data_IF_372891430124
#
_entry.id   IF_372891430124
#
_cell.length_a   1.000
_cell.length_b   1.000
_cell.length_c   1.000
_cell.angle_alpha   90.00
_cell.angle_beta   90.00
_cell.angle_gamma   90.00
#
_symmetry.space_group_name_H-M   'P 1'
#
loop_
_entity.id
_entity.type
_entity.pdbx_description
1 polymer ?
#
# COMPACT_ATOMS: atom_id res chain seq x y z
N UNK A 1 2.49 -13.05 38.41
CA UNK A 1 3.29 -12.07 39.40
C UNK A 1 4.59 -11.49 38.93
N UNK A 2 4.95 -12.32 37.61
CA UNK A 2 6.20 -11.51 36.26
C UNK A 2 5.05 -11.26 35.20
N UNK A 3 4.26 -11.29 35.13
CA UNK A 3 3.67 -11.50 33.83
C UNK A 3 3.19 -9.31 33.37
N UNK A 4 2.68 -9.15 34.64
CA UNK A 4 2.04 -7.95 34.36
C UNK A 4 3.07 -6.58 34.96
N UNK A 5 4.52 -7.21 35.02
CA UNK A 5 5.58 -6.19 34.79
C UNK A 5 6.27 -6.67 33.59
N UNK A 6 5.96 -7.41 33.03
CA UNK A 6 6.57 -7.48 31.34
C UNK A 6 6.09 -6.70 30.54
N UNK A 7 4.69 -6.18 30.44
CA UNK A 7 4.04 -5.53 29.84
C UNK A 7 4.48 -4.31 29.96
N UNK A 8 4.69 -3.66 31.28
CA UNK A 8 4.60 -1.97 30.98
C UNK A 8 6.52 -1.60 31.13
N UNK A 9 7.38 -2.92 30.89
CA UNK A 9 8.67 -2.89 30.48
C UNK A 9 8.74 -2.43 28.99
N UNK A 10 8.00 -3.16 28.20
CA UNK A 10 7.64 -2.98 26.39
C UNK A 10 8.14 -1.86 26.08
N UNK A 11 7.17 -0.40 26.53
CA UNK A 11 7.29 0.70 26.05
C UNK A 11 8.53 1.18 25.99
N UNK A 12 9.30 0.95 27.21
CA UNK A 12 10.45 2.23 27.59
C UNK A 12 11.69 1.32 27.07
N UNK A 13 11.33 -0.10 26.74
CA UNK A 13 12.27 -0.48 26.44
C UNK A 13 12.74 -0.46 24.42
N UNK A 14 11.79 -0.23 23.78
CA UNK A 14 11.98 0.14 22.32
C UNK A 14 13.18 1.23 21.85
N UNK A 15 13.50 1.70 22.19
CA UNK A 15 14.04 3.43 22.52
C UNK A 15 15.11 3.62 21.68
N UNK A 16 16.27 2.50 21.86
CA UNK A 16 17.49 3.09 22.30
C UNK A 16 18.88 2.71 21.01
N UNK A 17 18.26 1.58 20.92
CA UNK A 17 19.73 1.62 19.43
C UNK A 17 19.65 2.31 17.95
N UNK A 18 19.11 3.11 17.93
CA UNK A 18 19.53 3.60 16.59
C UNK A 18 18.54 5.19 16.45
N UNK A 19 18.62 5.96 17.87
CA UNK A 19 18.41 7.49 17.91
C UNK A 19 16.73 7.53 17.57
N UNK A 20 16.14 6.43 17.87
CA UNK A 20 14.69 6.43 17.75
C UNK A 20 13.91 6.63 19.42
N UNK A 21 13.48 7.92 20.01
CA UNK A 21 12.22 8.08 20.45
C UNK A 21 11.61 7.18 21.46
N UNK A 22 11.25 7.63 22.90
CA UNK A 22 10.47 6.86 24.07
C UNK A 22 9.60 7.58 23.62
N UNK A 23 8.55 6.30 23.52
CA UNK A 23 6.91 6.57 23.80
C UNK A 23 6.56 6.83 24.93
N UNK A 24 6.31 8.05 25.27
CA UNK A 24 5.72 8.40 26.80
C UNK A 24 4.23 7.23 26.89
N UNK A 25 4.39 6.97 28.03
CA UNK A 25 3.26 6.19 28.68
C UNK A 25 2.16 6.49 28.84
N UNK A 26 1.23 5.92 27.25
CA UNK A 26 -0.17 6.09 27.24
C UNK A 26 -0.68 4.69 26.83
N UNK A 27 -1.63 4.44 28.24
CA UNK A 27 -2.35 3.33 27.97
C UNK A 27 -3.71 3.50 27.11
N UNK A 28 -3.39 4.09 25.30
CA UNK A 28 -4.29 3.74 24.28
C UNK A 28 -4.59 2.65 23.87
N UNK A 29 -5.33 1.86 23.80
CA UNK A 29 -5.41 0.66 23.26
C UNK A 29 -4.68 0.16 21.99
N UNK A 30 -4.18 -0.31 21.63
CA UNK A 30 -3.50 -0.69 20.50
C UNK A 30 -4.40 -0.91 19.31
N UNK A 31 -4.65 0.46 18.42
CA UNK A 31 -5.11 0.28 17.34
C UNK A 31 -4.30 -0.88 16.29
N UNK A 32 -4.44 -1.88 16.21
CA UNK A 32 -4.21 -2.95 15.33
C UNK A 32 -3.80 -2.89 14.19
N UNK A 33 -4.16 -1.53 13.36
CA UNK A 33 -4.39 -1.22 12.23
C UNK A 33 -3.08 -0.30 12.04
N UNK A 34 -2.38 0.29 12.29
CA UNK A 34 -1.18 0.60 12.51
C UNK A 34 -0.35 0.31 13.68
N UNK A 35 1.07 -0.30 12.74
CA UNK A 35 2.01 -0.36 13.46
C UNK A 35 3.08 0.71 13.59
N UNK A 36 2.81 1.98 13.84
CA UNK A 36 2.98 3.39 13.82
C UNK A 36 2.20 4.30 14.82
N UNK A 37 2.14 3.65 16.03
CA UNK A 37 1.43 4.55 16.90
C UNK A 37 2.04 6.08 16.96
N UNK A 38 1.08 6.91 15.97
CA UNK A 38 2.15 8.34 16.38
C UNK A 38 1.92 8.63 17.63
N UNK A 39 3.12 8.76 18.31
CA UNK A 39 3.21 9.45 19.93
C UNK A 39 2.18 10.35 19.97
N UNK A 40 1.42 10.69 20.75
CA UNK A 40 0.72 12.39 20.87
C UNK A 40 1.57 13.25 21.23
N UNK A 41 1.76 14.28 20.72
CA UNK A 41 2.10 15.52 21.14
C UNK A 41 0.93 16.08 21.59
N UNK A 42 1.35 17.26 23.01
CA UNK A 42 0.30 18.06 23.52
C UNK A 42 0.91 19.70 23.87
N UNK A 43 2.25 19.37 23.48
CA UNK A 43 3.22 20.69 23.46
C UNK A 43 4.67 21.01 22.74
N UNK A 44 4.55 22.19 22.79
CA UNK A 44 6.26 22.64 21.94
C UNK A 44 7.69 22.34 23.54
N UNK A 45 8.12 21.69 23.90
CA UNK A 45 8.47 21.28 25.01
C UNK A 45 10.17 22.42 24.64
N UNK A 46 10.78 22.89 23.88
CA UNK A 46 11.82 23.37 23.35
C UNK A 46 12.29 24.14 22.23
N UNK A 47 12.57 25.45 22.36
CA UNK A 47 12.78 26.74 21.33
C UNK A 47 14.18 26.65 20.92
N UNK A 48 14.73 26.03 19.95
CA UNK A 48 16.27 26.38 19.56
C UNK A 48 16.52 27.74 18.44
N UNK A 49 17.31 28.76 18.72
CA UNK A 49 17.36 29.68 18.08
C UNK A 49 18.42 29.38 17.07
N UNK A 50 18.76 29.76 15.84
CA UNK A 50 19.57 29.18 15.16
C UNK A 50 19.95 30.72 13.98
N UNK A 51 20.90 30.65 13.35
CA UNK A 51 21.36 31.87 12.70
C UNK A 51 21.89 31.46 11.40
N UNK A 52 21.60 31.98 10.10
CA UNK A 52 22.34 31.58 8.93
C UNK A 52 22.79 32.78 8.28
N UNK A 53 24.28 33.06 8.60
CA UNK A 53 24.82 34.38 7.81
C UNK A 53 25.12 34.17 6.49
N UNK A 54 24.84 35.00 5.17
CA UNK A 54 25.10 34.42 3.53
C UNK A 54 27.06 34.98 3.72
N UNK A 55 27.57 34.74 2.54
CA UNK A 55 28.88 35.47 2.32
C UNK A 55 29.42 36.70 2.05
N UNK A 56 27.93 37.81 2.40
CA UNK A 56 27.73 39.28 2.37
C UNK A 56 27.78 39.15 3.75
N UNK A 57 27.46 38.99 4.69
CA UNK A 57 27.34 39.42 6.05
C UNK A 57 25.85 39.58 6.59
N UNK A 58 24.96 39.24 5.19
CA UNK A 58 23.64 39.61 5.68
C UNK A 58 22.97 37.63 6.55
N UNK A 59 22.07 38.26 7.75
CA UNK A 59 21.61 37.31 8.72
C UNK A 59 20.34 37.20 8.21
N UNK A 60 19.73 36.04 8.88
CA UNK A 60 18.32 35.53 9.17
C UNK A 60 18.03 34.54 10.56
N UNK A 61 17.44 34.88 10.81
CA UNK A 61 17.21 33.88 12.07
C UNK A 61 15.99 33.07 12.35
N UNK A 62 16.14 31.87 12.67
CA UNK A 62 14.51 31.37 12.38
C UNK A 62 14.80 30.28 13.72
N UNK A 63 13.74 29.85 14.11
CA UNK A 63 13.26 28.58 15.31
C UNK A 63 13.33 27.15 15.10
N UNK A 64 13.85 25.96 15.40
CA UNK A 64 13.74 24.96 15.16
C UNK A 64 12.96 24.84 16.80
N UNK A 65 11.77 23.73 16.99
CA UNK A 65 10.97 23.76 17.77
C UNK A 65 11.49 21.86 18.70
N UNK A 66 11.09 21.63 19.33
CA UNK A 66 11.29 20.08 19.88
C UNK A 66 9.76 20.13 20.51
N UNK A 67 9.04 19.09 19.60
CA UNK A 67 7.61 18.94 20.23
C UNK A 67 7.70 17.64 21.74
N UNK A 68 6.50 17.41 22.47
CA UNK A 68 6.68 16.38 23.47
C UNK A 68 6.53 15.03 23.21
N UNK A 69 6.36 14.92 22.06
CA UNK A 69 6.72 13.13 21.31
C UNK A 69 8.23 12.87 20.84
N UNK A 70 9.05 14.04 21.31
CA UNK A 70 10.56 14.27 20.93
C UNK A 70 10.63 14.34 19.50
N UNK A 71 9.34 14.83 18.75
CA UNK A 71 10.26 15.18 17.46
C UNK A 71 10.67 16.25 17.18
N UNK A 72 11.51 16.85 16.19
CA UNK A 72 11.73 18.37 15.80
C UNK A 72 11.07 18.29 14.70
N UNK A 73 10.18 20.07 14.56
CA UNK A 73 9.49 20.39 13.93
C UNK A 73 10.12 21.76 13.55
N UNK A 74 9.89 22.45 11.91
CA UNK A 74 10.05 23.35 11.53
C UNK A 74 8.59 24.02 11.26
N UNK A 75 9.00 25.56 11.15
CA UNK A 75 7.33 26.65 10.96
C UNK A 75 6.96 26.15 9.77
N UNK A 76 5.79 26.18 9.27
CA UNK A 76 4.98 26.06 8.07
C UNK A 76 4.27 27.03 7.80
N UNK A 77 4.38 28.79 8.52
CA UNK A 77 4.23 29.57 8.17
C UNK A 77 4.22 31.22 8.65
N UNK A 78 5.46 31.02 8.19
CA UNK A 78 6.93 31.89 8.14
C UNK A 78 6.54 33.67 8.77
N UNK A 79 5.06 33.88 8.31
CA UNK A 79 4.56 35.44 8.23
C UNK A 79 3.72 35.43 10.09
N UNK A 80 3.45 34.26 10.30
CA UNK A 80 2.67 34.07 11.51
C UNK A 80 4.02 33.81 12.69
N UNK A 81 3.12 34.36 13.85
CA UNK A 81 3.59 34.20 15.45
C UNK A 81 4.38 33.46 15.56
N UNK A 82 5.51 32.99 16.10
CA UNK A 82 6.14 31.99 16.63
C UNK A 82 5.60 31.44 17.85
N UNK A 83 5.69 29.80 17.85
CA UNK A 83 5.62 29.25 19.13
C UNK A 83 6.85 29.59 20.18
N UNK A 84 6.37 29.24 21.26
CA UNK A 84 7.07 29.58 22.52
C UNK A 84 6.97 28.21 23.24
N UNK A 85 8.21 27.67 24.36
CA UNK A 85 8.26 26.49 24.93
C UNK A 85 6.63 26.76 26.00
N UNK A 86 5.99 25.31 25.80
CA UNK A 86 4.97 25.67 26.66
C UNK A 86 3.33 25.72 25.94
N UNK A 87 3.67 25.98 24.48
CA UNK A 87 2.87 26.36 23.45
C UNK A 87 1.63 25.15 23.54
N UNK A 88 0.60 25.16 23.63
CA UNK A 88 0.29 23.74 23.25
C UNK A 88 -0.03 23.32 21.75
N UNK A 89 -0.47 22.30 21.77
CA UNK A 89 -0.39 21.59 20.26
C UNK A 89 -2.01 20.70 19.86
N UNK A 90 -2.39 20.63 18.60
CA UNK A 90 -3.27 19.59 18.33
C UNK A 90 -2.49 18.14 18.38
N UNK A 91 -3.15 17.38 18.09
CA UNK A 91 -2.52 15.75 18.04
C UNK A 91 -1.90 16.16 16.34
N UNK A 92 -1.10 15.76 16.13
CA UNK A 92 -0.47 15.31 14.68
C UNK A 92 -1.25 14.42 13.32
N UNK A 93 -1.65 15.20 12.50
CA UNK A 93 -1.95 15.04 11.36
C UNK A 93 -1.07 14.80 10.45
N UNK A 94 -1.44 14.17 9.49
CA UNK A 94 -0.73 13.30 8.25
C UNK A 94 -1.10 14.29 7.05
N UNK A 95 0.35 14.95 6.76
CA UNK A 95 -0.07 16.05 5.15
C UNK A 95 0.27 15.13 3.97
N UNK A 96 -0.14 15.41 2.73
CA UNK A 96 0.10 14.89 1.62
C UNK A 96 0.40 15.88 1.12
N UNK A 97 1.41 16.64 0.80
CA UNK A 97 2.32 17.54 0.29
C UNK A 97 3.63 17.32 -0.11
N UNK A 98 3.56 17.15 -1.58
CA UNK A 98 4.84 16.67 -2.41
C UNK A 98 5.96 17.59 -1.95
N UNK A 99 5.75 18.94 -1.97
CA UNK A 99 6.66 19.48 -1.77
C UNK A 99 7.41 20.08 -0.22
N UNK A 100 6.19 19.69 0.83
CA UNK A 100 6.84 19.61 1.94
C UNK A 100 7.59 18.27 2.23
N UNK A 101 7.11 17.50 1.61
CA UNK A 101 7.92 16.35 1.90
C UNK A 101 9.29 16.54 0.97
N UNK A 102 9.51 16.94 0.36
CA UNK A 102 11.12 17.21 -0.15
C UNK A 102 11.93 17.62 0.88
N UNK A 103 11.42 19.19 1.00
CA UNK A 103 11.88 19.99 1.73
C UNK A 103 12.16 19.60 2.98
N UNK A 104 11.36 18.66 3.81
CA UNK A 104 12.10 17.89 5.68
C UNK A 104 13.00 16.70 5.17
N UNK A 105 12.60 16.22 3.52
CA UNK A 105 13.56 14.65 3.64
C UNK A 105 15.02 15.38 3.32
N UNK A 106 15.09 16.65 2.03
CA UNK A 106 16.11 16.66 1.65
C UNK A 106 16.95 17.46 3.04
N UNK A 107 16.33 18.76 3.40
CA UNK A 107 16.25 19.45 4.34
C UNK A 107 17.14 19.07 6.15
N UNK A 108 17.50 20.01 6.79
CA UNK A 108 18.51 19.56 8.15
C UNK A 108 17.53 18.45 9.14
N UNK A 109 18.13 17.13 9.08
CA UNK A 109 18.22 16.13 9.78
C UNK A 109 17.51 15.14 8.72
N UNK A 110 16.49 15.39 7.95
CA UNK A 110 16.04 14.59 6.80
C UNK A 110 17.37 13.35 6.44
N UNK A 111 16.97 12.27 5.96
CA UNK A 111 17.17 11.23 5.70
C UNK A 111 17.83 11.59 4.38
N UNK A 112 17.76 12.41 3.28
CA UNK A 112 18.84 12.52 2.53
C UNK A 112 19.23 14.26 2.16
N UNK A 113 19.49 14.42 3.61
CA UNK A 113 19.80 15.90 4.22
C UNK A 113 20.95 16.59 3.00
N UNK A 114 20.66 17.57 2.49
CA UNK A 114 21.76 18.15 1.29
C UNK A 114 22.20 19.24 1.87
N UNK A 115 22.13 20.15 3.23
CA UNK A 115 22.07 21.24 3.57
C UNK A 115 22.98 21.53 4.46
N UNK A 116 23.29 20.20 5.64
CA UNK A 116 24.48 20.33 6.94
C UNK A 116 25.55 20.36 5.94
N UNK A 117 25.75 19.77 5.28
CA UNK A 117 27.24 19.62 4.62
C UNK A 117 27.92 20.90 3.75
N UNK A 118 27.00 21.67 3.39
CA UNK A 118 26.74 22.86 2.76
C UNK A 118 27.04 24.20 3.66
N UNK A 119 26.48 24.27 4.80
CA UNK A 119 25.86 25.36 5.54
C UNK A 119 26.52 25.49 6.49
N UNK A 120 26.49 23.80 7.22
CA UNK A 120 26.82 23.54 8.66
C UNK A 120 25.20 23.86 9.28
N UNK A 121 25.01 23.30 10.47
CA UNK A 121 23.57 22.57 10.95
C UNK A 121 23.15 23.97 11.09
N UNK A 122 23.59 25.28 11.95
CA UNK A 122 22.63 26.51 12.36
C UNK A 122 22.34 26.69 10.99
N UNK A 123 23.17 26.41 9.77
CA UNK A 123 22.53 27.50 8.48
C UNK A 123 21.89 26.34 7.86
N UNK A 124 21.93 25.03 8.23
CA UNK A 124 20.93 24.18 7.20
C UNK A 124 19.64 23.81 8.50
N UNK A 125 19.71 24.06 9.37
CA UNK A 125 18.43 24.52 9.76
C UNK A 125 17.45 25.85 9.33
N UNK A 126 17.71 26.67 9.33
CA UNK A 126 17.52 27.94 9.24
C UNK A 126 16.70 28.02 7.29
N UNK A 127 17.23 27.51 6.88
CA UNK A 127 17.10 27.21 5.28
C UNK A 127 16.26 26.11 4.84
N UNK A 128 16.61 25.25 6.43
CA UNK A 128 14.97 24.01 5.91
C UNK A 128 13.99 24.71 6.52
N UNK A 129 13.97 25.50 7.14
CA UNK A 129 12.77 26.07 8.11
C UNK A 129 12.43 27.09 6.75
N UNK A 130 12.93 27.94 5.93
CA UNK A 130 12.51 28.80 4.91
C UNK A 130 11.59 27.93 3.65
N UNK A 131 12.19 27.31 3.54
CA UNK A 131 11.78 26.10 2.54
C UNK A 131 10.53 25.08 2.80
N UNK A 132 10.22 25.19 4.62
CA UNK A 132 9.25 23.72 4.53
C UNK A 132 8.23 25.18 5.01
N UNK A 133 8.33 26.26 5.59
CA UNK A 133 7.18 27.72 5.43
C UNK A 133 6.78 28.18 3.80
N UNK A 134 7.64 27.80 2.88
CA UNK A 134 7.38 28.52 0.96
C UNK A 134 6.61 27.10 0.78
N UNK A 135 7.21 26.18 1.43
CA UNK A 135 6.08 24.81 0.55
C UNK A 135 4.75 24.37 1.13
N UNK A 136 4.80 24.99 2.61
CA UNK A 136 3.52 24.88 3.08
C UNK A 136 2.35 26.29 2.74
N UNK A 137 2.71 27.29 3.12
CA UNK A 137 2.35 28.76 3.06
C UNK A 137 2.46 29.17 1.66
N UNK A 138 3.58 29.36 0.76
CA UNK A 138 3.96 29.94 -0.41
C UNK A 138 4.09 31.20 -1.11
N UNK A 139 4.32 31.39 0.80
CA UNK A 139 4.41 32.98 1.04
C UNK A 139 6.05 33.60 0.71
N UNK A 140 7.00 32.46 1.70
CA UNK A 140 8.34 32.95 2.25
C UNK A 140 9.04 33.86 1.05
N UNK A 141 9.27 32.67 -0.04
CA UNK A 141 10.57 33.32 -1.10
C UNK A 141 9.40 34.74 -1.71
N UNK A 142 8.07 34.97 -1.79
CA UNK A 142 7.53 36.03 -2.30
C UNK A 142 7.78 37.07 -1.48
N UNK A 143 7.35 36.80 -0.39
CA UNK A 143 7.63 37.85 0.86
C UNK A 143 9.30 38.66 0.73
N UNK A 144 10.17 37.51 0.63
CA UNK A 144 11.87 37.63 0.70
C UNK A 144 11.81 38.86 -0.83
N UNK A 145 11.33 38.42 -2.11
CA UNK A 145 11.81 39.09 -3.07
C UNK A 145 10.98 40.25 -2.91
N UNK A 146 10.08 40.91 -2.68
CA UNK A 146 8.93 42.10 -2.62
C UNK A 146 9.60 42.88 -1.84
N UNK A 147 10.30 42.44 -0.70
CA UNK A 147 11.39 43.17 0.30
C UNK A 147 12.61 43.27 0.22
N UNK A 148 13.40 42.97 -1.14
CA UNK A 148 14.28 42.44 -1.21
C UNK A 148 15.58 42.01 -0.21
N UNK A 149 15.39 40.86 0.42
CA UNK A 149 15.99 39.99 1.19
C UNK A 149 17.37 39.58 0.73
N UNK A 150 18.40 39.63 0.55
CA UNK A 150 19.96 38.92 0.46
C UNK A 150 19.64 37.62 0.37
N UNK A 151 19.07 37.00 1.63
CA UNK A 151 19.18 35.78 1.29
C UNK A 151 18.86 34.73 0.67
N UNK A 152 17.39 35.77 -0.38
CA UNK A 152 16.63 34.95 -0.92
C UNK A 152 17.17 34.31 -1.94
N UNK A 153 18.52 34.88 -2.69
CA UNK A 153 18.73 34.22 -3.98
C UNK A 153 19.14 32.64 -3.63
N UNK A 154 19.91 32.32 -1.80
CA UNK A 154 19.82 31.13 -1.19
C UNK A 154 18.83 30.12 -1.52
N UNK A 155 18.01 30.91 -0.97
CA UNK A 155 16.61 30.00 -0.65
C UNK A 155 16.16 29.60 -1.79
N UNK A 156 15.70 30.47 -2.90
CA UNK A 156 15.22 30.59 -4.01
C UNK A 156 15.53 29.18 -4.97
N UNK A 157 17.11 29.97 -5.05
CA UNK A 157 18.18 28.31 -5.93
C UNK A 157 17.86 27.16 -4.98
N UNK A 158 17.81 26.88 -3.57
CA UNK A 158 17.57 25.62 -2.84
C UNK A 158 16.11 25.13 -3.25
N UNK A 159 14.99 25.88 -2.94
CA UNK A 159 13.99 25.20 -3.49
C UNK A 159 13.61 24.55 -4.95
N UNK A 160 14.09 25.66 -5.70
CA UNK A 160 14.19 24.94 -6.82
C UNK A 160 15.42 23.83 -7.48
N UNK A 161 16.36 23.60 -6.45
CA UNK A 161 17.17 22.16 -6.44
C UNK A 161 16.35 21.03 -6.22
N UNK A 162 15.38 21.49 -4.72
CA UNK A 162 15.24 20.54 -3.91
C UNK A 162 13.18 20.10 -4.72
N UNK A 163 12.65 21.11 -4.74
CA UNK A 163 11.64 20.28 -5.66
C UNK A 163 11.82 19.10 -6.39
N UNK A 164 12.88 19.74 -6.99
CA UNK A 164 13.32 18.61 -8.89
C UNK A 164 13.60 17.50 -8.43
N UNK A 165 14.20 17.37 -7.08
CA UNK A 165 14.07 15.96 -6.63
C UNK A 165 13.15 15.49 -6.84
N UNK A 166 13.73 13.58 -6.89
CA UNK A 166 12.03 12.84 -6.57
C UNK A 166 11.32 12.54 -4.80
N UNK A 167 10.18 12.49 -4.82
CA UNK A 167 9.65 12.37 -3.72
C UNK A 167 9.52 11.16 -3.94
N UNK A 168 10.52 11.28 -2.03
CA UNK A 168 10.52 10.22 -0.48
C UNK A 168 9.06 9.48 -0.96
N UNK A 169 9.32 7.79 -1.33
CA UNK A 169 7.85 6.95 -1.05
C UNK A 169 8.06 6.21 0.17
N UNK A 170 9.71 6.37 1.53
CA UNK A 170 9.08 5.80 2.67
C UNK A 170 9.15 6.93 3.69
N UNK A 171 8.47 7.92 3.36
CA UNK A 171 8.95 9.31 4.55
C UNK A 171 7.35 10.09 4.21
N UNK A 172 6.69 9.85 5.44
CA UNK A 172 5.64 10.52 5.80
C UNK A 172 5.77 11.89 6.57
N UNK A 173 5.14 12.73 6.16
CA UNK A 173 5.03 14.31 6.82
C UNK A 173 3.82 14.55 7.60
N UNK A 174 3.68 14.88 8.99
CA UNK A 174 3.10 15.48 9.55
C UNK A 174 3.14 16.61 10.09
N UNK A 175 2.05 17.84 10.69
CA UNK A 175 1.49 18.47 11.12
C UNK A 175 1.01 18.95 12.52
N UNK A 176 0.98 19.74 13.12
CA UNK A 176 0.44 20.13 14.40
C UNK A 176 0.00 21.13 14.31
N UNK A 177 -1.20 22.03 14.88
CA UNK A 177 -1.70 23.41 14.69
C UNK A 177 -1.32 23.89 16.27
N UNK A 178 -0.58 24.81 16.09
CA UNK A 178 -0.45 25.47 17.79
C UNK A 178 -1.39 26.34 18.31
N UNK A 179 -1.69 26.42 19.43
CA UNK A 179 -3.25 26.63 19.79
C UNK A 179 -2.53 28.23 20.31
N UNK A 180 -3.54 29.43 19.68
CA UNK A 180 -3.55 31.11 20.63
C UNK A 180 -2.99 31.67 19.26
N UNK A 181 -2.86 32.52 20.16
CA UNK A 181 -2.38 34.03 19.08
C UNK A 181 -1.10 34.79 19.86
N UNK A 182 -0.34 35.45 19.22
CA UNK A 182 0.54 36.38 19.96
C UNK A 182 1.24 37.33 18.41
N UNK A 183 2.27 37.69 19.10
CA UNK A 183 3.15 39.23 18.08
C UNK A 183 3.90 38.45 17.14
N UNK A 184 3.77 38.27 16.04
CA UNK A 184 4.77 38.16 14.36
C UNK A 184 5.69 38.97 14.94
N UNK A 185 6.88 39.06 14.11
CA UNK A 185 7.94 39.50 14.21
C UNK A 185 7.97 41.13 13.52
N UNK A 186 6.76 41.03 13.40
CA UNK A 186 6.24 42.36 12.43
C UNK A 186 5.62 43.50 13.55
N UNK A 187 5.47 42.51 14.61
CA UNK A 187 4.36 43.23 15.85
C UNK A 187 2.86 42.97 15.37
N UNK A 188 2.48 42.61 14.59
CA UNK A 188 0.71 42.23 14.65
C UNK A 188 0.48 40.88 15.18
N UNK A 189 -0.67 40.96 15.76
CA UNK A 189 -1.34 39.59 16.37
C UNK A 189 -2.02 38.87 15.41
N UNK A 190 -1.35 37.97 15.21
CA UNK A 190 -1.76 36.83 14.45
C UNK A 190 -1.97 35.96 14.95
N UNK A 191 -2.28 34.37 14.31
CA UNK A 191 -2.72 32.75 15.11
C UNK A 191 -1.25 32.58 15.39
N UNK A 192 -0.67 31.93 15.98
CA UNK A 192 0.47 30.88 15.99
C UNK A 192 0.75 30.32 15.02
N UNK A 193 1.87 30.48 14.56
CA UNK A 193 2.13 29.49 13.40
C UNK A 193 1.83 27.24 12.90
N UNK A 194 1.77 27.19 12.64
CA UNK A 194 1.74 25.52 12.64
C UNK A 194 3.45 24.95 12.42
N UNK A 195 3.48 23.81 12.73
CA UNK A 195 4.83 23.27 12.41
C UNK A 195 4.36 21.51 12.02
N UNK A 196 5.38 21.73 11.19
CA UNK A 196 5.99 20.45 10.65
C UNK A 196 7.46 19.91 10.81
N UNK A 197 7.17 18.32 10.73
CA UNK A 197 8.27 17.23 10.61
C UNK A 197 7.91 16.38 9.54
N UNK A 198 8.75 15.19 9.58
CA UNK A 198 8.98 14.23 8.82
C UNK A 198 9.24 12.90 9.57
N UNK A 199 8.81 12.13 9.06
CA UNK A 199 9.20 10.74 10.12
C UNK A 199 9.18 9.41 8.41
N UNK A 200 10.77 8.86 9.18
CA UNK A 200 10.68 7.66 8.61
C UNK A 200 9.40 6.68 8.61
N UNK A 201 8.83 6.50 7.00
CA UNK A 201 8.07 5.54 6.89
C UNK A 201 8.20 4.22 6.53
N UNK A 202 9.01 3.06 6.49
CA UNK A 202 9.11 2.07 5.35
C UNK A 202 7.92 1.58 4.93
N UNK A 203 7.72 1.36 3.78
CA UNK A 203 6.57 0.69 3.29
C UNK A 203 7.11 -0.52 2.25
N UNK A 204 6.82 -1.56 1.77
CA UNK A 204 7.18 -2.66 1.32
C UNK A 204 5.74 -3.03 0.39
N UNK A 205 6.14 -3.66 -0.52
CA UNK A 205 4.91 -4.35 -1.67
C UNK A 205 4.57 -5.58 -2.02
N UNK A 206 3.61 -6.16 -2.15
CA UNK A 206 3.23 -8.09 -2.28
C UNK A 206 2.81 -8.43 -3.04
N UNK A 207 3.11 -9.28 -4.24
CA UNK A 207 2.64 -9.87 -5.19
C UNK A 207 1.71 -11.34 -4.90
N UNK A 208 1.13 -11.68 -5.50
CA UNK A 208 0.64 -13.18 -5.36
C UNK A 208 1.05 -14.04 -6.63
N UNK A 209 1.03 -15.38 -6.31
CA UNK A 209 1.62 -16.22 -7.57
C UNK A 209 0.82 -17.26 -7.12
N UNK A 210 -0.56 -17.23 -8.22
CA UNK A 210 -1.46 -18.86 -8.11
C UNK A 210 -1.03 -19.55 -9.26
N UNK A 211 -1.53 -20.60 -8.21
CA UNK A 211 -1.12 -22.29 -8.78
C UNK A 211 -2.12 -23.33 -8.69
N UNK A 212 -2.42 -24.33 -9.39
CA UNK A 212 -3.09 -25.88 -9.49
C UNK A 212 -2.36 -26.40 -8.09
N UNK A 213 -3.32 -26.84 -7.42
CA UNK A 213 -3.31 -28.07 -6.96
C UNK A 213 -3.15 -29.49 -7.61
N UNK A 214 -3.73 -29.50 -9.17
CA UNK A 214 -3.62 -30.53 -9.44
C UNK A 214 -3.25 -30.36 -11.09
N UNK A 215 -1.76 -30.35 -11.39
CA UNK A 215 -1.02 -29.64 -12.53
C UNK A 215 -1.38 -30.30 -13.44
N UNK A 216 -1.23 -32.00 -13.07
CA UNK A 216 -1.47 -33.34 -14.11
C UNK A 216 -3.23 -32.56 -14.93
N UNK A 217 -3.98 -32.17 -14.45
CA UNK A 217 -5.71 -32.12 -14.89
C UNK A 217 -5.26 -30.69 -15.48
N UNK A 218 -4.37 -29.74 -15.02
CA UNK A 218 -5.05 -28.40 -15.45
C UNK A 218 -3.87 -27.90 -16.35
N UNK A 219 -2.63 -28.43 -16.24
CA UNK A 219 -1.76 -28.07 -17.62
C UNK A 219 -2.53 -28.18 -18.75
N UNK A 220 -1.71 -27.10 -20.18
CA UNK A 220 -2.23 -27.76 -21.13
C UNK A 220 -3.54 -27.96 -21.69
N UNK A 221 -4.69 -27.29 -21.15
CA UNK A 221 -6.18 -27.69 -21.03
C UNK A 221 -7.17 -26.22 -20.57
N UNK A 222 -7.36 -25.95 -21.93
CA UNK A 222 -7.55 -24.46 -22.25
C UNK A 222 -9.21 -24.11 -21.26
N UNK A 223 -9.92 -25.38 -20.76
CA UNK A 223 -10.60 -25.48 -19.83
C UNK A 223 -10.40 -24.22 -18.20
N UNK A 224 -9.08 -24.43 -18.22
CA UNK A 224 -8.66 -23.86 -17.07
C UNK A 224 -7.36 -22.64 -16.93
N UNK A 225 -7.25 -21.75 -16.53
CA UNK A 225 -6.76 -20.37 -16.65
C UNK A 225 -7.08 -19.69 -15.21
N UNK A 226 -5.84 -18.66 -14.92
CA UNK A 226 -5.69 -17.95 -13.54
C UNK A 226 -6.25 -16.78 -14.14
N UNK A 227 -6.78 -16.40 -15.05
CA UNK A 227 -7.03 -15.45 -15.88
C UNK A 227 -8.10 -14.70 -14.96
N UNK A 228 -8.21 -13.76 -14.65
CA UNK A 228 -9.25 -12.87 -14.32
C UNK A 228 -9.59 -13.14 -12.45
N UNK A 229 -8.99 -14.24 -12.60
CA UNK A 229 -8.70 -15.03 -10.71
C UNK A 229 -8.89 -13.16 -9.81
N UNK A 230 -9.78 -12.94 -8.89
CA UNK A 230 -9.65 -11.93 -8.35
C UNK A 230 -9.31 -11.89 -6.76
N UNK A 231 -8.60 -11.52 -6.06
CA UNK A 231 -7.86 -11.54 -4.32
C UNK A 231 -8.53 -9.96 -4.10
N UNK A 232 -8.71 -9.74 -2.90
CA UNK A 232 -8.99 -8.68 -2.13
C UNK A 232 -7.48 -8.83 -1.07
N UNK A 233 -6.75 -7.55 -0.58
CA UNK A 233 -5.80 -7.49 0.40
C UNK A 233 -6.71 -6.63 1.29
N UNK A 234 -6.67 -7.03 2.48
CA UNK A 234 -7.09 -6.70 3.62
C UNK A 234 -6.33 -6.25 4.72
N UNK A 235 -7.07 -5.16 5.77
CA UNK A 235 -5.97 -4.59 7.10
C UNK A 235 -6.16 -5.45 8.13
N UNK A 236 -7.18 -6.62 7.99
CA UNK A 236 -8.16 -7.68 9.11
C UNK A 236 -8.22 -8.84 8.73
N UNK A 237 -8.29 -9.83 9.37
CA UNK A 237 -8.02 -11.23 9.49
C UNK A 237 -9.57 -11.98 9.44
N UNK A 238 -11.08 -10.83 9.45
CA UNK A 238 -11.84 -11.44 8.95
C UNK A 238 -11.71 -10.50 7.53
N UNK A 239 -11.37 -9.90 7.01
CA UNK A 239 -11.08 -9.47 5.38
C UNK A 239 -12.54 -8.53 5.23
N UNK A 240 -12.68 -7.50 6.13
CA UNK A 240 -13.88 -6.96 6.37
C UNK A 240 -13.74 -5.94 5.75
N UNK A 241 -12.13 -4.94 5.78
CA UNK A 241 -11.63 -3.83 5.24
C UNK A 241 -11.05 -3.86 4.50
N UNK A 242 -11.54 -3.90 3.21
CA UNK A 242 -10.60 -3.77 1.83
C UNK A 242 -9.41 -2.85 1.66
N UNK A 243 -8.13 -2.77 1.30
CA UNK A 243 -6.98 -2.30 1.21
C UNK A 243 -6.65 -2.13 -0.29
N UNK A 244 -7.01 -3.33 -1.12
CA UNK A 244 -6.78 -3.10 -2.51
C UNK A 244 -7.17 -4.57 -3.22
N UNK A 245 -7.20 -4.38 -4.94
CA UNK A 245 -7.56 -5.69 -5.65
C UNK A 245 -6.23 -6.23 -6.37
N UNK A 246 -6.27 -6.98 -6.10
CA UNK A 246 -5.54 -8.22 -6.89
C UNK A 246 -6.28 -8.74 -8.04
N UNK A 247 -5.31 -8.17 -9.52
CA UNK A 247 -6.19 -9.20 -10.79
C UNK A 247 -5.13 -9.82 -11.00
N UNK A 248 -5.26 -11.70 -11.62
CA UNK A 248 -4.40 -12.67 -11.87
C UNK A 248 -4.01 -12.06 -13.71
N UNK A 249 -2.98 -12.47 -13.55
CA UNK A 249 -3.14 -12.68 -15.50
C UNK A 249 -3.24 -14.40 -15.72
N UNK A 250 -2.71 -14.77 -16.85
CA UNK A 250 -2.53 -15.68 -17.45
C UNK A 250 -1.84 -17.25 -17.14
N UNK A 251 -0.48 -16.20 -16.23
CA UNK A 251 0.73 -17.14 -16.02
C UNK A 251 0.59 -16.98 -14.42
N UNK A 252 -0.29 -16.74 -14.02
CA UNK A 252 -0.59 -16.80 -12.68
C UNK A 252 0.11 -15.46 -11.54
N UNK A 253 0.69 -14.64 -11.88
CA UNK A 253 0.87 -14.03 -10.99
C UNK A 253 0.13 -12.12 -11.21
N UNK A 254 -0.15 -11.67 -9.77
CA UNK A 254 -1.48 -10.15 -9.86
C UNK A 254 -0.34 -8.89 -9.98
N UNK A 255 -0.84 -8.10 -10.37
CA UNK A 255 -0.22 -6.82 -9.95
C UNK A 255 0.76 -6.94 -8.48
N UNK A 256 1.04 -5.62 -8.43
CA UNK A 256 1.99 -5.61 -7.35
C UNK A 256 1.36 -4.37 -6.18
N UNK A 257 1.17 -4.68 -5.38
CA UNK A 257 0.25 -3.75 -4.52
C UNK A 257 1.60 -2.71 -3.84
N UNK A 258 1.62 -1.95 -3.91
CA UNK A 258 2.96 -1.29 -3.25
C UNK A 258 2.94 0.24 -2.24
N UNK A 259 3.46 0.56 -1.57
CA UNK A 259 3.08 1.47 -0.73
C UNK A 259 2.93 1.21 0.72
N UNK A 260 2.53 -0.22 0.85
CA UNK A 260 1.93 -1.19 2.21
C UNK A 260 3.06 -0.79 3.46
N UNK A 261 2.09 0.03 4.31
CA UNK A 261 2.81 0.32 6.00
C UNK A 261 3.66 -1.24 6.38
N UNK A 262 4.60 -1.36 7.07
CA UNK A 262 5.21 -2.67 7.53
C UNK A 262 4.05 -3.61 8.60
N UNK A 263 3.15 -4.33 8.63
CA UNK A 263 2.67 -5.05 9.17
C UNK A 263 1.94 -6.12 8.26
N UNK A 264 1.19 -6.85 9.05
CA UNK A 264 0.56 -8.24 8.77
C UNK A 264 -0.54 -8.06 7.99
N UNK A 265 -1.05 -7.98 6.81
CA UNK A 265 -2.74 -8.13 6.05
C UNK A 265 -2.50 -9.38 5.59
N UNK A 266 -4.24 -9.32 5.47
CA UNK A 266 -4.97 -10.82 4.69
C UNK A 266 -5.15 -10.46 3.64
N UNK A 267 -4.69 -11.95 2.83
CA UNK A 267 -5.29 -12.27 0.93
C UNK A 267 -6.49 -12.78 1.31
N UNK A 268 -7.81 -12.97 0.28
CA UNK A 268 -8.69 -13.84 0.44
C UNK A 268 -9.02 -13.34 -0.91
N UNK A 269 -9.25 -14.78 -1.41
CA UNK A 269 -10.00 -14.51 -3.02
C UNK A 269 -11.54 -14.46 -2.84
N UNK A 270 -12.04 -13.76 -3.99
CA UNK A 270 -13.05 -12.78 -4.27
C UNK A 270 -13.62 -14.04 -5.23
N UNK A 271 -12.93 -14.33 -6.37
CA UNK A 271 -13.76 -14.60 -7.51
C UNK A 271 -12.83 -16.07 -7.68
N UNK A 272 -13.11 -17.22 -7.89
CA UNK A 272 -12.25 -18.07 -8.48
C UNK A 272 -12.22 -18.26 -10.09
N UNK A 273 -10.90 -18.63 -11.01
CA UNK A 273 -11.05 -18.37 -11.87
C UNK A 273 -11.58 -19.34 -12.96
N UNK A 274 -11.60 -19.19 -14.34
CA UNK A 274 -12.67 -20.38 -14.96
C UNK A 274 -11.63 -21.12 -14.83
N UNK A 275 -13.05 -22.92 -14.10
CA UNK A 275 -12.08 -23.86 -14.18
C UNK A 275 -11.76 -24.31 -12.59
N UNK A 276 -11.83 -23.23 -11.82
CA UNK A 276 -11.50 -23.76 -10.48
C UNK A 276 -12.47 -23.71 -9.41
N UNK A 277 -12.50 -24.39 -7.97
CA UNK A 277 -13.23 -24.17 -7.33
C UNK A 277 -12.62 -22.83 -6.62
N UNK A 278 -13.62 -21.77 -5.85
CA UNK A 278 -13.13 -20.73 -5.30
C UNK A 278 -12.61 -21.04 -3.74
N UNK A 279 -11.16 -20.81 -3.53
CA UNK A 279 -10.46 -20.85 -2.10
C UNK A 279 -11.35 -20.09 -1.13
N UNK A 280 -11.41 -20.74 0.10
CA UNK A 280 -11.79 -19.93 1.02
C UNK A 280 -10.88 -19.82 2.04
N UNK A 281 -9.56 -19.91 2.26
CA UNK A 281 -8.66 -19.63 2.88
C UNK A 281 -8.10 -18.38 2.86
N UNK A 282 -7.89 -17.60 4.26
CA UNK A 282 -7.24 -16.49 4.14
C UNK A 282 -5.77 -16.77 4.45
N UNK A 283 -5.08 -15.66 3.69
CA UNK A 283 -3.60 -15.66 3.77
C UNK A 283 -2.42 -14.65 4.22
N UNK A 284 -2.23 -14.61 5.67
CA UNK A 284 -1.61 -13.99 6.16
C UNK A 284 -0.18 -13.69 5.61
N UNK A 285 -0.08 -12.19 5.02
CA UNK A 285 1.05 -11.55 4.36
C UNK A 285 1.92 -10.65 5.48
N UNK A 286 3.41 -10.79 5.98
CA UNK A 286 3.87 -9.79 6.47
C UNK A 286 4.57 -8.80 5.69
N UNK A 287 4.26 -7.75 5.45
CA UNK A 287 5.30 -6.63 4.90
C UNK A 287 6.50 -6.47 5.22
N UNK A 288 7.24 -6.14 4.57
CA UNK A 288 8.60 -5.84 4.61
C UNK A 288 8.97 -4.84 4.32
N UNK A 289 10.40 -4.01 5.09
CA UNK A 289 10.93 -2.62 4.79
C UNK A 289 11.56 -2.70 3.19
N UNK A 290 10.66 -2.08 1.99
CA UNK A 290 11.66 -2.04 0.79
C UNK A 290 11.70 -3.23 -0.19
N UNK A 291 11.05 -4.64 0.10
CA UNK A 291 10.44 -5.55 -0.32
C UNK A 291 9.69 -6.05 -1.30
N UNK A 292 9.55 -6.77 -2.29
CA UNK A 292 8.12 -7.56 -2.87
C UNK A 292 7.83 -8.78 -2.13
N UNK A 293 7.20 -8.47 -1.66
CA UNK A 293 6.71 -10.01 -0.83
C UNK A 293 5.96 -11.00 -1.34
N UNK A 294 6.31 -12.07 -2.38
CA UNK A 294 5.65 -13.01 -2.92
C UNK A 294 4.81 -13.79 -1.71
N UNK A 295 3.67 -14.03 -2.02
CA UNK A 295 2.81 -15.25 -1.94
C UNK A 295 2.24 -15.69 -2.53
N UNK A 296 2.57 -17.24 -2.52
CA UNK A 296 1.51 -18.47 -3.40
C UNK A 296 0.41 -18.81 -2.79
N UNK A 297 -0.33 -18.99 -3.58
CA UNK A 297 -1.80 -18.97 -3.77
C UNK A 297 -2.75 -20.51 -4.41
N UNK A 298 -2.91 -21.32 -3.70
CA UNK A 298 -3.49 -22.64 -4.65
C UNK A 298 -5.13 -22.74 -4.99
N UNK A 299 -5.20 -23.42 -5.96
CA UNK A 299 -6.48 -23.84 -6.13
C UNK A 299 -7.12 -25.25 -6.61
N UNK A 300 -7.85 -25.67 -6.23
CA UNK A 300 -8.40 -27.02 -6.33
C UNK A 300 -9.21 -26.68 -7.75
N UNK A 301 -8.81 -27.81 -9.02
CA UNK A 301 -9.20 -27.61 -10.30
C UNK A 301 -10.54 -28.69 -10.14
N UNK A 302 -11.33 -27.70 -10.80
CA UNK A 302 -12.97 -28.77 -10.54
C UNK A 302 -12.97 -29.90 -11.73
N UNK A 303 -12.78 -30.62 -11.16
CA UNK A 303 -12.98 -32.16 -12.31
C UNK A 303 -14.15 -33.05 -12.51
N UNK A 304 -14.68 -32.87 -13.12
CA UNK A 304 -15.75 -33.92 -13.35
C UNK A 304 -15.20 -35.32 -13.74
N UNK A 305 -15.29 -35.58 -12.07
CA UNK A 305 -14.97 -37.45 -12.00
C UNK A 305 -15.63 -38.16 -13.00
N UNK A 306 -16.67 -38.14 -13.78
CA UNK A 306 -17.88 -38.77 -14.83
C UNK A 306 -17.05 -39.59 -15.65
N UNK A 307 -16.65 -40.45 -16.09
CA UNK A 307 -15.93 -41.29 -17.40
C UNK A 307 -17.02 -41.94 -17.89
N UNK A 308 -17.89 -40.90 -18.51
CA UNK A 308 -19.40 -41.44 -19.82
C UNK A 308 -18.36 -42.05 -20.88
N UNK A 309 -18.63 -43.57 -20.89
CA UNK A 309 -18.42 -43.64 -22.78
C UNK A 309 -19.33 -44.21 -23.19
N UNK A 310 -19.91 -43.74 -24.53
CA UNK A 310 -20.65 -44.28 -25.29
C UNK A 310 -19.98 -44.82 -26.41
N UNK A 311 -20.65 -45.65 -26.69
CA UNK A 311 -20.21 -47.00 -27.86
C UNK A 311 -21.28 -46.81 -28.59
N UNK A 312 -20.93 -46.31 -30.15
CA UNK A 312 -21.95 -46.42 -30.93
C UNK A 312 -21.44 -47.99 -31.89
N UNK A 313 -22.65 -48.54 -31.93
CA UNK A 313 -22.17 -50.15 -33.15
C UNK A 313 -23.77 -49.97 -34.35
N UNK A 314 -23.19 -50.93 -35.19
CA UNK A 314 -23.48 -51.12 -35.88
C UNK A 314 -24.47 -52.21 -35.77
N UNK A 315 -26.43 -52.11 -36.28
CA UNK A 315 -27.34 -52.77 -36.11
C UNK A 315 -27.22 -54.12 -37.06
N UNK A 316 -25.97 -54.08 -38.12
CA UNK A 316 -26.00 -55.19 -39.25
C UNK A 316 -24.38 -55.02 -39.37
N UNK A 317 -23.70 -55.45 -38.37
CA UNK A 317 -22.29 -55.68 -38.41
C UNK A 317 -21.51 -56.57 -39.51
N UNK A 318 -22.65 -57.19 -40.49
CA UNK A 318 -21.90 -58.06 -41.17
C UNK A 318 -22.14 -57.65 -42.75
N UNK A 319 -22.77 -56.43 -43.32
CA UNK A 319 -23.48 -55.86 -44.29
C UNK A 319 -22.74 -54.25 -44.30
N UNK A 320 -22.34 -53.34 -43.87
CA UNK A 320 -22.21 -51.89 -44.02
C UNK A 320 -20.50 -51.87 -43.85
N UNK A 321 -20.04 -51.19 -45.04
CA UNK A 321 -18.93 -50.37 -45.05
C UNK A 321 -19.18 -48.68 -43.90
N UNK A 322 -20.02 -48.85 -43.42
CA UNK A 322 -20.53 -47.44 -42.64
C UNK A 322 -19.35 -47.49 -41.92
N UNK A 323 -18.73 -46.04 -41.69
CA UNK A 323 -17.96 -45.54 -40.58
C UNK A 323 -18.96 -45.04 -39.25
N UNK A 324 -18.24 -45.77 -38.63
CA UNK A 324 -18.75 -45.43 -37.12
C UNK A 324 -18.60 -44.09 -36.82
N UNK A 325 -16.97 -43.36 -36.99
CA UNK A 325 -16.90 -41.75 -37.14
C UNK A 325 -17.25 -40.37 -37.30
N UNK A 326 -17.20 -39.83 -36.57
CA UNK A 326 -18.45 -38.46 -36.72
C UNK A 326 -19.56 -38.24 -36.20
N UNK A 327 -19.98 -39.34 -35.89
CA UNK A 327 -21.58 -39.27 -35.80
C UNK A 327 -21.46 -38.34 -34.82
N UNK A 328 -22.68 -37.75 -34.83
CA UNK A 328 -22.46 -36.56 -33.13
C UNK A 328 -23.80 -37.09 -32.79
N UNK A 329 -23.62 -36.59 -31.30
CA UNK A 329 -24.38 -36.75 -29.96
C UNK A 329 -24.65 -35.43 -29.26
N UNK A 330 -25.51 -35.20 -28.82
CA UNK A 330 -25.57 -34.14 -27.68
C UNK A 330 -26.14 -35.17 -26.24
N UNK A 331 -24.80 -34.48 -25.74
CA UNK A 331 -24.83 -35.16 -24.21
C UNK A 331 -25.54 -33.30 -22.93
N UNK A 332 -26.49 -33.92 -21.71
CA UNK A 332 -27.30 -32.84 -21.44
C UNK A 332 -26.88 -33.32 -19.90
N UNK A 333 -26.10 -32.71 -19.23
CA UNK A 333 -26.48 -32.63 -17.82
C UNK A 333 -27.52 -32.22 -16.92
N UNK A 334 -28.00 -32.59 -16.09
CA UNK A 334 -29.26 -32.10 -15.10
C UNK A 334 -28.76 -32.86 -13.62
N UNK A 335 -28.85 -31.86 -12.60
CA UNK A 335 -28.70 -32.19 -11.06
C UNK A 335 -30.43 -32.61 -10.58
N UNK A 336 -31.20 -32.83 -11.04
CA UNK A 336 -32.85 -33.14 -11.20
C UNK A 336 -33.10 -34.37 -12.06
N UNK A 337 -34.07 -35.03 -12.05
CA UNK A 337 -34.80 -35.31 -13.25
C UNK A 337 -35.71 -34.42 -14.46
N UNK A 338 -34.62 -35.49 -15.68
CA UNK A 338 -34.80 -34.53 -16.82
C UNK A 338 -36.26 -34.66 -17.40
N UNK A 339 -37.08 -35.69 -16.42
CA UNK A 339 -38.85 -35.63 -17.22
C UNK A 339 -39.54 -34.60 -16.44
N UNK A 340 -39.00 -33.93 -15.08
CA UNK A 340 -39.83 -32.96 -14.60
C UNK A 340 -39.77 -31.28 -15.56
N UNK A 341 -41.15 -31.31 -15.49
CA UNK A 341 -41.68 -30.12 -16.30
C UNK A 341 -40.39 -28.59 -15.65
N UNK A 342 -40.22 -28.17 -17.06
CA UNK A 342 -39.53 -26.89 -16.65
C UNK A 342 -37.94 -27.20 -16.37
N UNK A 343 -37.58 -27.98 -16.16
CA UNK A 343 -35.94 -28.89 -15.92
C UNK A 343 -35.05 -28.56 -17.06
N UNK A 344 -34.27 -27.38 -16.86
CA UNK A 344 -33.10 -27.41 -18.26
C UNK A 344 -31.90 -27.72 -17.54
N UNK A 345 -31.10 -27.80 -19.08
CA UNK A 345 -29.91 -28.75 -18.45
C UNK A 345 -29.12 -27.40 -17.85
N UNK A 346 -28.04 -28.03 -17.10
CA UNK A 346 -27.01 -27.40 -16.66
C UNK A 346 -25.67 -27.57 -17.14
N UNK A 347 -25.59 -28.19 -17.59
CA UNK A 347 -24.23 -28.16 -18.81
C UNK A 347 -25.17 -29.28 -20.25
N UNK A 348 -24.49 -29.00 -21.59
CA UNK A 348 -24.90 -29.21 -22.86
C UNK A 348 -23.77 -29.66 -23.87
N UNK A 349 -23.36 -30.78 -23.94
CA UNK A 349 -22.05 -30.68 -25.01
C UNK A 349 -22.68 -31.73 -26.45
N UNK A 350 -22.03 -31.06 -27.54
CA UNK A 350 -22.30 -31.73 -28.79
C UNK A 350 -20.92 -32.59 -28.71
N UNK A 351 -20.68 -33.85 -29.30
CA UNK A 351 -20.07 -34.79 -29.40
C UNK A 351 -19.50 -35.74 -30.53
N UNK A 352 -18.47 -36.01 -31.27
CA UNK A 352 -18.57 -37.08 -31.91
C UNK A 352 -17.70 -37.82 -31.81
N UNK A 353 -18.43 -39.36 -32.45
CA UNK A 353 -17.43 -40.42 -32.28
C UNK A 353 -16.01 -40.54 -33.08
N UNK A 354 -15.48 -41.28 -32.90
CA UNK A 354 -13.99 -41.61 -33.04
C UNK A 354 -14.16 -43.25 -34.27
N UNK A 355 -12.95 -43.24 -34.90
CA UNK A 355 -13.00 -44.07 -35.66
C UNK A 355 -13.95 -45.67 -35.14
N UNK A 356 -13.32 -45.92 -33.83
CA UNK A 356 -14.32 -47.24 -32.88
C UNK A 356 -15.58 -46.74 -32.86
N UNK A 357 -16.14 -45.59 -32.77
CA UNK A 357 -17.68 -45.39 -32.54
C UNK A 357 -17.61 -44.74 -30.77
N UNK A 358 -16.57 -44.84 -30.63
CA UNK A 358 -16.18 -44.86 -29.10
C UNK A 358 -16.34 -42.73 -29.25
N UNK A 359 -17.09 -42.68 -28.09
CA UNK A 359 -16.93 -40.92 -27.28
C UNK A 359 -16.77 -41.05 -26.07
N UNK A 360 -15.41 -40.17 -25.09
CA UNK A 360 -14.81 -39.84 -23.99
C UNK A 360 -15.25 -38.66 -23.63
N UNK A 361 -15.48 -38.30 -22.84
CA UNK A 361 -15.79 -37.01 -22.02
C UNK A 361 -14.52 -36.27 -22.05
N UNK A 362 -14.13 -35.42 -23.11
CA UNK A 362 -12.88 -35.23 -23.74
C UNK A 362 -12.89 -34.05 -24.62
N UNK A 363 -12.21 -33.04 -24.07
CA UNK A 363 -12.25 -32.08 -25.57
C UNK A 363 -12.30 -32.30 -27.22
N UNK A 364 -11.14 -33.18 -27.23
CA UNK A 364 -10.89 -34.01 -28.51
C UNK A 364 -12.24 -34.93 -29.33
N UNK A 365 -12.95 -35.06 -28.01
CA UNK A 365 -14.36 -35.65 -28.85
C UNK A 365 -15.66 -34.26 -28.97
N UNK A 366 -15.67 -33.55 -28.12
CA UNK A 366 -16.33 -32.12 -28.30
C UNK A 366 -16.43 -31.36 -29.57
N UNK A 367 -17.42 -31.37 -30.29
CA UNK A 367 -17.75 -30.24 -31.42
C UNK A 367 -18.17 -28.91 -30.79
N UNK A 368 -19.25 -28.69 -29.90
CA UNK A 368 -19.54 -27.58 -29.36
C UNK A 368 -20.10 -27.75 -28.00
N UNK A 369 -20.07 -26.72 -27.12
CA UNK A 369 -21.10 -26.87 -26.01
C UNK A 369 -20.32 -26.39 -24.83
N UNK A 370 -20.55 -26.33 -23.93
CA UNK A 370 -19.88 -26.06 -22.22
C UNK A 370 -18.49 -27.01 -22.43
N UNK A 371 -18.05 -25.85 -21.14
CA UNK A 371 -16.54 -26.95 -20.70
C UNK A 371 -16.77 -27.81 -19.86
N UNK A 372 -15.84 -28.73 -20.02
CA UNK A 372 -15.60 -29.95 -19.15
C UNK A 372 -14.55 -29.33 -18.09
N UNK A 373 -15.62 -28.70 -16.68
CA UNK A 373 -14.75 -28.89 -15.16
C UNK A 373 -15.78 -28.56 -14.15
#
# INVERSE_FOLDING_TARGET
FLEESFYDCYADAYLMKNGLIILDRYSAGFDSSSNYVMARTSSVTNVFHHRYTDRNGYYITNCYYQLSNGYHAFCAEGLYANPTSGSQTSDPYLVNNANLKKCLYYGYGGPGDLLTSRYGASGAIVLTDELVSNAYSNNCISYANNNGYHWRTTVSGLWNEIVSKPEPSNYDVYMVDVKGQAYNWQGVVTPIQKLAYGINSPKGSVQLKKASQLQNVSSNNASYTFKDAKYGLYSDEGCTNKIADFTMDENGYSNVVSDLSLKTYYVYEENAPKGYAKDSTVYPVNIQDSQLVSISVTDIPQTNLVDLILQKKDKETKKSNASLKDAQYIFKFYDKDPKTEGILPLKTWTMKTDEKGQIFMKDEYKVSGDDFY
#
